data_IF_721779908748
#
_entry.id   IF_721779908748
#
_cell.length_a   1.000
_cell.length_b   1.000
_cell.length_c   1.000
_cell.angle_alpha   90.00
_cell.angle_beta   90.00
_cell.angle_gamma   90.00
#
_symmetry.space_group_name_H-M   'P 1'
#
loop_
_entity.id
_entity.type
_entity.pdbx_description
1 polymer ?
#
# COMPACT_ATOMS: atom_id res chain seq x y z
N UNK A 1 -48.94 -60.09 1.80
CA UNK A 1 -48.67 -58.80 0.96
C UNK A 1 -47.23 -58.24 1.75
N UNK A 2 -45.99 -58.52 1.06
CA UNK A 2 -44.68 -58.51 1.46
C UNK A 2 -44.67 -56.84 0.75
N UNK A 3 -44.10 -55.69 1.62
CA UNK A 3 -43.62 -54.51 1.91
C UNK A 3 -41.81 -54.85 1.09
N UNK A 4 -41.29 -54.69 0.07
CA UNK A 4 -40.34 -54.43 -0.32
C UNK A 4 -39.79 -53.03 0.05
N UNK A 5 -38.82 -53.06 0.86
CA UNK A 5 -38.16 -51.88 0.99
C UNK A 5 -36.72 -52.05 0.27
N UNK A 6 -36.97 -50.45 -0.80
CA UNK A 6 -36.00 -50.02 -1.47
C UNK A 6 -34.81 -49.38 -1.40
N UNK A 7 -33.95 -50.02 -0.71
CA UNK A 7 -32.43 -49.43 -0.35
C UNK A 7 -31.89 -48.53 -1.91
N UNK A 8 -32.47 -47.49 -1.55
CA UNK A 8 -31.20 -46.67 -2.59
C UNK A 8 -30.36 -46.29 -2.05
N UNK A 9 -28.77 -46.73 -2.33
CA UNK A 9 -27.49 -45.85 -2.61
C UNK A 9 -27.32 -44.56 -2.45
N UNK A 10 -27.03 -44.17 -1.56
CA UNK A 10 -26.46 -42.44 -1.27
C UNK A 10 -25.04 -42.69 -2.19
N UNK A 11 -25.12 -42.56 -3.36
CA UNK A 11 -24.00 -42.35 -3.64
C UNK A 11 -23.11 -41.19 -3.72
N UNK A 12 -21.93 -41.50 -2.64
CA UNK A 12 -21.24 -40.42 -2.37
C UNK A 12 -20.26 -40.07 -3.38
N UNK A 13 -19.90 -39.29 -3.91
CA UNK A 13 -18.85 -39.12 -5.27
C UNK A 13 -17.92 -38.20 -5.00
N UNK A 14 -16.60 -38.81 -4.72
CA UNK A 14 -15.72 -37.45 -4.64
C UNK A 14 -15.20 -37.00 -6.27
N UNK A 15 -15.56 -36.06 -6.34
CA UNK A 15 -14.94 -35.20 -7.41
C UNK A 15 -13.55 -35.11 -6.87
N UNK A 16 -12.74 -35.81 -7.80
CA UNK A 16 -11.47 -34.73 -7.86
C UNK A 16 -11.17 -34.26 -9.21
N UNK A 17 -11.10 -32.90 -8.92
CA UNK A 17 -10.67 -32.30 -9.88
C UNK A 17 -9.10 -31.55 -9.67
N UNK A 18 -8.43 -30.95 -10.44
CA UNK A 18 -7.21 -30.75 -10.49
C UNK A 18 -6.47 -29.97 -9.50
N UNK A 19 -5.21 -30.55 -9.37
CA UNK A 19 -4.25 -29.48 -8.33
C UNK A 19 -4.37 -27.96 -7.54
N UNK A 20 -5.63 -27.34 -7.92
CA UNK A 20 -5.76 -26.17 -6.48
C UNK A 20 -6.84 -26.75 -5.34
N UNK A 21 -7.34 -27.84 -6.37
CA UNK A 21 -8.90 -28.12 -5.21
C UNK A 21 -8.75 -28.70 -3.31
N UNK A 22 -7.28 -29.25 -3.35
CA UNK A 22 -6.99 -29.90 -2.01
C UNK A 22 -7.26 -28.95 -0.85
N UNK A 23 -7.71 -27.42 -0.52
CA UNK A 23 -7.89 -26.33 0.30
C UNK A 23 -9.22 -26.28 1.14
N UNK A 24 -10.14 -26.81 -0.25
CA UNK A 24 -12.09 -26.33 0.52
C UNK A 24 -11.92 -27.97 0.23
N UNK A 25 -12.73 -27.91 1.83
CA UNK A 25 -14.08 -29.68 1.88
C UNK A 25 -14.95 -29.22 2.43
N UNK A 26 -15.94 -29.75 1.51
CA UNK A 26 -17.29 -29.54 2.59
C UNK A 26 -18.44 -30.78 1.73
N UNK A 27 -19.24 -31.02 2.52
CA UNK A 27 -20.05 -31.91 1.63
C UNK A 27 -20.94 -31.31 0.63
N UNK A 28 -21.15 -31.84 -0.62
CA UNK A 28 -21.41 -31.77 -2.14
C UNK A 28 -22.37 -32.19 -1.78
N UNK A 29 -24.15 -31.84 -2.31
CA UNK A 29 -24.98 -32.05 -2.81
C UNK A 29 -25.01 -32.57 -4.25
N UNK A 30 -25.65 -33.66 -4.90
CA UNK A 30 -26.07 -34.00 -6.43
C UNK A 30 -27.34 -32.50 -6.71
N UNK A 31 -27.98 -32.10 -5.82
CA UNK A 31 -28.40 -31.08 -6.06
C UNK A 31 -28.01 -30.03 -6.29
N UNK A 32 -28.90 -28.38 -5.59
CA UNK A 32 -28.51 -26.95 -5.37
C UNK A 32 -27.23 -27.24 -4.20
N UNK A 33 -26.47 -26.38 -3.88
CA UNK A 33 -25.40 -26.28 -2.47
C UNK A 33 -25.99 -25.12 -2.44
N UNK A 34 -25.69 -24.50 -1.05
CA UNK A 34 -26.04 -23.12 -0.41
C UNK A 34 -24.77 -22.34 -0.98
N UNK A 35 -23.91 -22.45 -2.09
CA UNK A 35 -22.97 -21.39 -2.52
C UNK A 35 -23.30 -21.29 -4.21
N UNK A 36 -22.67 -19.91 -4.75
CA UNK A 36 -22.95 -19.45 -5.90
C UNK A 36 -21.81 -20.55 -6.29
N UNK A 37 -21.01 -20.38 -6.56
CA UNK A 37 -19.75 -20.96 -7.03
C UNK A 37 -18.08 -21.45 -6.53
N UNK A 38 -17.53 -22.40 -6.49
CA UNK A 38 -15.92 -22.72 -5.71
C UNK A 38 -14.74 -22.30 -6.40
N UNK A 39 -14.95 -20.49 -7.19
CA UNK A 39 -13.61 -20.16 -7.86
C UNK A 39 -12.93 -19.34 -7.27
N UNK A 40 -12.41 -19.92 -5.85
CA UNK A 40 -11.67 -19.05 -5.13
C UNK A 40 -10.75 -18.61 -5.42
N UNK A 41 -10.62 -17.00 -5.14
CA UNK A 41 -9.73 -15.65 -5.76
C UNK A 41 -8.09 -16.00 -4.83
N UNK A 42 -7.77 -16.99 -4.64
CA UNK A 42 -6.71 -17.54 -4.22
C UNK A 42 -5.25 -18.02 -4.47
N UNK A 43 -5.42 -17.83 -5.71
CA UNK A 43 -3.84 -18.56 -6.40
C UNK A 43 -2.86 -18.06 -5.54
N UNK A 44 -1.82 -18.63 -5.62
CA UNK A 44 -0.53 -18.09 -4.89
C UNK A 44 0.21 -17.26 -5.27
N UNK A 45 0.19 -16.92 -6.74
CA UNK A 45 0.81 -15.44 -7.52
C UNK A 45 -0.18 -14.39 -7.32
N UNK A 46 -1.11 -14.23 -6.58
CA UNK A 46 -1.91 -13.40 -6.41
C UNK A 46 -2.11 -12.99 -4.58
N UNK A 47 -1.78 -11.49 -4.45
CA UNK A 47 -1.52 -11.11 -3.36
C UNK A 47 -2.16 -9.90 -2.87
N UNK A 48 -1.96 -9.59 -1.36
CA UNK A 48 -2.47 -8.38 -0.79
C UNK A 48 -1.24 -7.29 -0.26
N UNK A 49 -0.97 -5.99 -0.62
CA UNK A 49 -0.27 -5.31 0.37
C UNK A 49 -0.90 -4.18 0.60
N UNK A 50 -0.73 -3.56 1.55
CA UNK A 50 -1.26 -1.92 1.74
C UNK A 50 -0.60 -1.19 1.52
N UNK A 51 -0.94 0.52 0.97
CA UNK A 51 -0.02 1.53 0.55
C UNK A 51 -0.41 2.46 1.65
N UNK A 52 0.33 2.88 2.54
CA UNK A 52 0.13 4.36 3.32
C UNK A 52 0.88 5.86 2.96
N UNK A 53 0.00 6.28 2.96
CA UNK A 53 0.49 8.01 2.77
C UNK A 53 1.30 8.33 3.39
N UNK A 54 1.56 10.10 3.40
CA UNK A 54 2.23 11.10 3.89
C UNK A 54 1.91 10.73 5.69
N UNK A 55 2.30 10.40 7.14
CA UNK A 55 2.29 10.66 8.16
C UNK A 55 2.28 12.15 8.12
N UNK A 56 3.19 12.89 7.73
CA UNK A 56 3.42 14.64 8.54
C UNK A 56 3.19 15.28 6.99
N UNK A 57 3.39 16.77 7.44
CA UNK A 57 2.83 17.83 7.20
C UNK A 57 1.54 19.04 7.66
N UNK A 58 1.98 18.47 9.05
CA UNK A 58 0.90 18.80 9.69
C UNK A 58 -0.11 17.53 10.49
N UNK A 59 0.12 16.72 10.68
CA UNK A 59 -0.54 15.35 10.70
C UNK A 59 -1.67 15.61 11.95
N UNK A 60 -2.44 14.84 11.97
CA UNK A 60 -3.68 15.19 13.26
C UNK A 60 -2.83 13.76 14.58
N UNK A 61 -2.53 13.83 15.35
CA UNK A 61 -2.37 12.78 16.40
C UNK A 61 -3.61 11.81 16.34
N UNK A 62 -3.09 10.66 16.34
CA UNK A 62 -3.57 9.33 16.60
C UNK A 62 -4.32 8.87 15.00
N UNK A 63 -4.50 9.44 14.09
CA UNK A 63 -4.70 9.11 12.71
C UNK A 63 -4.12 7.99 12.33
N UNK A 64 -2.65 8.21 12.40
CA UNK A 64 -1.85 7.20 11.45
C UNK A 64 -1.57 5.94 12.50
N UNK A 65 -1.78 5.88 13.71
CA UNK A 65 -1.93 4.85 15.03
C UNK A 65 -3.15 4.04 14.46
N UNK A 66 -4.23 4.87 14.10
CA UNK A 66 -5.38 4.49 13.66
C UNK A 66 -5.39 3.22 12.85
N UNK A 67 -5.03 3.92 11.34
CA UNK A 67 -4.12 3.32 10.82
C UNK A 67 -3.48 1.92 10.96
N UNK A 68 -2.65 2.27 11.15
CA UNK A 68 -1.64 1.18 11.69
C UNK A 68 -2.71 0.11 12.40
N UNK A 69 -3.70 -0.09 13.62
CA UNK A 69 -4.51 -0.91 14.10
C UNK A 69 -5.46 -1.47 13.32
N UNK A 70 -5.52 -0.34 11.82
CA UNK A 70 -6.59 -1.08 11.08
C UNK A 70 -5.96 -1.99 10.29
N UNK A 71 -4.62 -1.70 9.09
CA UNK A 71 -3.79 -2.28 8.69
C UNK A 71 -3.35 -4.23 9.80
N UNK A 72 -3.49 -3.96 10.64
CA UNK A 72 -3.21 -4.76 11.74
C UNK A 72 -4.53 -5.80 11.23
N UNK A 73 -5.71 -5.48 11.63
CA UNK A 73 -7.04 -6.04 11.21
C UNK A 73 -7.05 -6.82 10.15
N UNK A 74 -6.61 -5.81 9.03
CA UNK A 74 -6.77 -6.74 7.38
C UNK A 74 -5.33 -7.83 7.06
N UNK A 75 -4.60 -7.68 7.75
CA UNK A 75 -3.31 -8.70 7.93
C UNK A 75 -2.86 -8.27 6.50
N UNK A 76 -2.25 -7.57 5.52
CA UNK A 76 -1.44 -7.55 4.62
C UNK A 76 -0.02 -8.36 4.14
N UNK A 77 0.29 -8.90 3.27
CA UNK A 77 1.87 -9.75 3.43
C UNK A 77 2.84 -8.38 3.52
N UNK A 78 2.21 -6.92 3.20
CA UNK A 78 3.36 -6.02 3.79
C UNK A 78 2.55 -4.56 3.71
N UNK A 79 3.46 -3.96 3.86
CA UNK A 79 3.19 -2.12 3.85
C UNK A 79 3.94 -1.52 3.24
N UNK A 80 3.36 -0.91 2.32
CA UNK A 80 4.21 0.27 1.42
C UNK A 80 4.39 1.48 2.19
N UNK A 81 4.95 1.98 2.19
CA UNK A 81 5.24 3.35 2.20
C UNK A 81 5.34 4.77 1.06
N UNK A 82 4.84 5.53 1.09
CA UNK A 82 4.95 6.72 0.05
C UNK A 82 5.88 8.40 0.41
N UNK A 83 6.71 7.84 1.67
CA UNK A 83 7.05 8.97 2.61
C UNK A 83 6.20 10.03 3.42
N UNK A 84 7.35 10.72 3.67
CA UNK A 84 6.97 11.95 4.68
C UNK A 84 6.07 10.96 6.16
N UNK A 85 7.65 10.56 6.68
CA UNK A 85 7.02 9.63 7.74
C UNK A 85 7.22 10.87 9.22
N UNK A 86 8.40 11.66 8.84
CA UNK A 86 8.51 12.89 10.76
C UNK A 86 8.35 13.76 9.86
N UNK A 87 7.91 14.78 10.95
CA UNK A 87 7.64 16.51 10.70
C UNK A 87 8.53 16.82 10.29
N UNK A 88 9.82 16.97 10.30
CA UNK A 88 11.43 17.33 8.99
C UNK A 88 11.30 18.91 9.25
N UNK A 89 10.37 19.48 10.35
CA UNK A 89 10.37 20.87 10.41
C UNK A 89 11.58 21.68 11.15
N UNK A 90 12.06 20.87 11.62
CA UNK A 90 13.93 21.30 11.94
C UNK A 90 15.24 20.80 11.51
N UNK A 91 16.27 21.86 11.21
CA UNK A 91 17.35 21.22 11.25
C UNK A 91 18.17 20.32 12.48
N UNK A 92 17.70 20.67 13.95
CA UNK A 92 17.83 20.68 14.51
C UNK A 92 18.53 19.01 14.81
N UNK A 93 19.34 18.08 14.97
CA UNK A 93 19.69 16.77 14.81
C UNK A 93 18.83 15.96 16.02
N UNK A 94 18.91 16.57 17.49
CA UNK A 94 17.98 15.80 18.60
C UNK A 94 16.57 16.31 17.87
N UNK A 95 15.95 17.62 17.88
CA UNK A 95 14.53 17.32 17.33
C UNK A 95 13.75 16.58 16.43
N UNK A 96 14.88 16.39 15.33
CA UNK A 96 14.83 14.60 14.42
C UNK A 96 14.80 13.99 14.69
N UNK A 97 16.11 13.63 15.71
CA UNK A 97 16.30 12.11 16.48
C UNK A 97 14.84 11.82 17.05
N UNK A 98 14.21 12.79 18.01
CA UNK A 98 13.05 12.50 18.74
C UNK A 98 11.71 12.20 17.70
N UNK A 99 11.43 13.02 16.21
CA UNK A 99 10.41 12.63 15.69
C UNK A 99 10.45 11.42 14.99
N UNK A 100 12.10 10.39 14.77
CA UNK A 100 11.88 9.52 14.50
C UNK A 100 11.59 8.74 15.53
N UNK A 101 12.07 8.98 17.03
CA UNK A 101 11.82 7.96 18.34
C UNK A 101 10.47 7.56 18.03
N UNK A 102 9.46 8.73 18.06
CA UNK A 102 8.12 9.08 17.65
C UNK A 102 7.64 8.33 16.79
N UNK A 103 8.09 7.86 15.02
CA UNK A 103 7.31 6.87 14.19
C UNK A 103 7.89 5.83 14.55
N UNK A 104 9.10 5.34 15.25
CA UNK A 104 9.72 4.12 15.37
C UNK A 104 8.71 3.49 16.56
N UNK A 105 8.22 4.15 17.92
CA UNK A 105 7.09 4.06 18.88
C UNK A 105 5.80 3.38 17.96
N UNK A 106 5.66 4.43 16.62
CA UNK A 106 3.81 4.24 16.04
C UNK A 106 4.18 2.79 14.86
N UNK A 107 5.47 2.75 14.25
CA UNK A 107 5.52 1.71 13.13
C UNK A 107 5.69 0.54 13.65
N UNK A 108 6.48 0.50 14.99
CA UNK A 108 6.90 -0.66 15.86
C UNK A 108 5.74 -1.44 16.43
N UNK A 109 4.14 -1.30 16.42
CA UNK A 109 3.00 -1.73 16.59
C UNK A 109 2.46 -2.52 14.78
N UNK A 110 3.11 -2.38 14.30
CA UNK A 110 2.63 -2.59 12.92
C UNK A 110 2.76 -4.46 12.73
N UNK A 111 2.07 -5.11 12.43
CA UNK A 111 2.30 -6.76 12.69
C UNK A 111 3.27 -6.94 11.60
N UNK A 112 2.86 -6.30 10.32
CA UNK A 112 3.58 -6.51 9.26
C UNK A 112 4.66 -5.83 8.55
N UNK A 113 5.70 -6.81 7.58
CA UNK A 113 6.82 -5.69 6.98
C UNK A 113 6.44 -4.10 6.66
N UNK A 114 7.56 -3.21 6.98
CA UNK A 114 6.68 -2.14 6.60
C UNK A 114 8.23 -1.28 5.17
N UNK A 115 7.83 -1.04 4.22
CA UNK A 115 8.78 -0.77 3.55
C UNK A 115 8.88 0.11 3.26
N UNK A 116 9.95 1.64 3.54
CA UNK A 116 10.44 3.05 3.91
C UNK A 116 10.34 3.35 2.37
N UNK A 117 10.20 4.24 2.74
CA UNK A 117 10.11 5.29 0.96
C UNK A 117 10.55 6.66 1.83
N UNK A 118 11.69 7.42 1.30
CA UNK A 118 11.78 8.63 1.54
C UNK A 118 10.72 10.01 0.94
N UNK A 119 9.90 10.99 2.02
CA UNK A 119 9.79 11.84 1.29
C UNK A 119 10.23 13.36 1.19
N UNK A 120 10.20 14.34 0.96
CA UNK A 120 10.37 15.70 1.56
C UNK A 120 10.85 15.74 2.77
N UNK A 121 10.30 15.67 3.91
CA UNK A 121 9.81 15.80 5.35
C UNK A 121 10.94 14.98 5.90
N UNK A 122 11.41 13.68 5.22
CA UNK A 122 12.64 12.88 5.92
C UNK A 122 13.81 13.07 5.17
N UNK A 123 13.85 13.28 3.65
CA UNK A 123 15.25 13.65 3.24
C UNK A 123 15.66 14.83 2.76
N UNK A 124 14.86 16.16 2.44
CA UNK A 124 15.49 17.02 1.65
C UNK A 124 16.33 18.18 2.08
N UNK A 125 17.11 17.72 3.00
CA UNK A 125 18.23 18.84 3.42
C UNK A 125 19.81 17.75 4.03
N UNK A 126 20.52 18.41 4.14
CA UNK A 126 21.64 17.79 4.57
C UNK A 126 21.52 16.93 5.78
N UNK A 127 21.05 17.64 7.40
CA UNK A 127 20.25 16.64 8.33
C UNK A 127 19.87 15.95 8.42
N UNK A 128 18.75 15.83 7.50
CA UNK A 128 17.66 14.93 7.69
C UNK A 128 18.17 13.66 6.34
N UNK A 129 19.24 13.96 5.56
CA UNK A 129 19.54 12.83 4.63
C UNK A 129 20.30 11.96 5.21
N UNK A 130 21.63 12.46 6.27
CA UNK A 130 22.43 11.88 7.45
C UNK A 130 21.57 11.14 7.81
N UNK A 131 20.50 11.51 8.65
CA UNK A 131 20.14 10.58 9.97
C UNK A 131 19.09 9.59 9.10
N UNK A 132 18.37 9.84 7.64
CA UNK A 132 17.88 8.48 7.13
C UNK A 132 19.10 7.85 6.63
N UNK A 133 20.06 8.21 6.36
CA UNK A 133 21.24 7.18 5.60
C UNK A 133 21.67 6.31 6.88
N UNK A 134 22.01 7.04 8.29
CA UNK A 134 22.53 6.14 9.51
C UNK A 134 21.34 5.21 10.12
N UNK A 135 20.10 5.72 9.73
CA UNK A 135 19.10 4.60 10.39
C UNK A 135 18.57 3.93 9.45
N UNK A 136 18.10 3.59 7.94
CA UNK A 136 17.96 3.05 7.29
C UNK A 136 18.23 2.44 6.21
N UNK A 137 19.72 3.05 5.93
CA UNK A 137 20.37 2.71 5.14
C UNK A 137 20.42 3.98 3.34
N UNK A 138 20.38 2.94 2.41
CA UNK A 138 19.92 3.28 0.89
C UNK A 138 18.36 3.42 1.08
N UNK A 139 18.39 4.90 0.64
CA UNK A 139 17.09 5.94 0.05
C UNK A 139 16.01 5.33 -1.02
N UNK A 140 16.84 4.54 -2.05
CA UNK A 140 16.10 3.42 -3.11
C UNK A 140 16.50 2.40 -3.46
N UNK A 141 15.36 1.38 -3.57
CA UNK A 141 15.62 0.26 -3.90
C UNK A 141 14.92 -0.10 -4.83
N UNK A 142 14.86 -1.72 -4.88
CA UNK A 142 13.89 -2.77 -5.61
C UNK A 142 13.90 -4.32 -4.92
N UNK A 143 13.10 -5.01 -5.26
CA UNK A 143 12.51 -6.20 -4.61
C UNK A 143 11.69 -6.37 -5.81
N UNK A 144 11.27 -8.05 -5.58
CA UNK A 144 11.34 -8.65 -6.66
C UNK A 144 9.60 -9.74 -5.66
N UNK A 145 8.55 -9.84 -6.08
CA UNK A 145 7.29 -10.38 -5.04
C UNK A 145 6.20 -11.18 -5.93
N UNK A 146 6.67 -12.54 -6.01
CA UNK A 146 5.63 -13.02 -6.68
C UNK A 146 5.75 -12.42 -8.36
N UNK A 147 6.57 -12.59 -8.91
CA UNK A 147 7.16 -11.97 -10.39
C UNK A 147 6.62 -10.54 -10.46
N UNK A 148 6.26 -9.78 -9.16
CA UNK A 148 5.53 -8.24 -9.59
C UNK A 148 7.46 -7.60 -9.01
N UNK A 149 7.59 -6.81 -9.67
CA UNK A 149 8.98 -5.74 -9.94
C UNK A 149 8.33 -4.34 -8.41
N UNK A 150 8.86 -4.35 -7.76
CA UNK A 150 8.81 -2.93 -6.68
C UNK A 150 9.91 -2.08 -7.05
N UNK A 151 9.52 -0.86 -7.32
CA UNK A 151 11.07 0.17 -7.61
C UNK A 151 10.81 1.37 -6.77
N UNK A 152 11.26 1.78 -5.58
CA UNK A 152 10.94 2.68 -4.67
C UNK A 152 12.41 3.64 -5.27
N UNK A 153 11.51 4.82 -5.54
CA UNK A 153 12.33 6.32 -5.82
C UNK A 153 12.76 6.85 -4.38
N UNK A 154 14.10 7.50 -4.11
CA UNK A 154 13.80 8.53 -4.07
C UNK A 154 14.20 10.05 -4.53
N UNK A 155 12.78 10.69 -4.48
CA UNK A 155 12.75 11.56 -5.40
C UNK A 155 12.98 12.75 -4.79
N UNK A 156 13.88 13.15 -3.85
CA UNK A 156 14.43 14.13 -2.94
C UNK A 156 16.49 13.94 -2.62
N UNK A 157 16.38 13.27 -3.08
CA UNK A 157 18.13 12.52 -3.01
C UNK A 157 19.05 13.89 -3.56
N UNK A 158 18.62 14.74 -4.37
CA UNK A 158 19.55 15.96 -4.56
C UNK A 158 18.58 16.83 -3.38
N UNK A 159 19.29 16.89 -2.36
CA UNK A 159 18.53 17.88 -1.51
C UNK A 159 18.31 19.26 -2.11
N UNK A 160 17.27 20.47 -1.69
CA UNK A 160 16.78 21.65 -2.41
C UNK A 160 16.60 21.59 -3.63
N UNK A 161 16.91 20.70 -4.69
CA UNK A 161 16.31 20.21 -6.00
C UNK A 161 15.17 19.62 -6.14
N UNK A 162 15.19 18.70 -5.19
CA UNK A 162 13.87 17.64 -5.96
C UNK A 162 13.71 17.20 -6.82
N UNK A 163 14.91 15.85 -7.22
CA UNK A 163 15.25 15.40 -9.07
C UNK A 163 15.17 13.94 -8.62
N UNK A 164 14.75 13.27 -9.16
CA UNK A 164 16.09 11.59 -9.35
C UNK A 164 17.31 11.99 -10.24
N UNK A 165 18.28 11.45 -9.45
CA UNK A 165 19.27 11.33 -10.05
C UNK A 165 19.75 10.63 -11.19
N UNK A 166 20.91 10.59 -12.02
CA UNK A 166 21.40 10.35 -13.11
C UNK A 166 21.66 8.42 -12.88
N UNK A 167 22.26 8.70 -11.04
CA UNK A 167 22.48 7.62 -10.51
C UNK A 167 21.42 6.53 -10.14
N UNK A 168 20.26 7.14 -9.65
CA UNK A 168 19.31 6.24 -9.59
C UNK A 168 18.54 5.70 -10.78
N UNK A 169 18.38 6.92 -11.76
CA UNK A 169 17.85 6.23 -13.60
C UNK A 169 18.77 5.29 -13.97
N UNK A 170 20.15 5.32 -14.11
CA UNK A 170 20.73 3.83 -13.64
C UNK A 170 20.90 2.62 -13.51
N UNK A 171 20.56 2.32 -12.16
CA UNK A 171 20.30 2.00 -11.02
C UNK A 171 18.84 1.04 -11.74
N UNK A 172 17.99 1.96 -11.56
CA UNK A 172 16.34 1.41 -12.12
C UNK A 172 16.63 0.74 -13.69
N UNK A 173 17.35 1.50 -14.65
CA UNK A 173 17.61 0.41 -16.04
C UNK A 173 18.16 -0.57 -15.97
N UNK A 174 19.20 -0.82 -15.74
CA UNK A 174 19.61 -1.85 -14.76
C UNK A 174 18.61 -3.41 -13.96
N UNK A 175 17.86 -2.48 -13.48
CA UNK A 175 16.88 -3.16 -12.65
C UNK A 175 15.94 -3.95 -13.22
N UNK A 176 15.56 -3.18 -14.36
CA UNK A 176 14.39 -3.57 -14.92
C UNK A 176 14.95 -3.91 -16.22
N UNK A 177 16.00 -4.34 -16.56
CA UNK A 177 16.79 -5.17 -17.70
C UNK A 177 16.84 -6.95 -17.13
N UNK A 178 17.70 -6.74 -15.73
CA UNK A 178 17.43 -8.16 -15.07
C UNK A 178 16.16 -8.50 -14.61
N UNK A 179 15.44 -8.05 -14.64
CA UNK A 179 13.60 -8.26 -14.13
C UNK A 179 12.62 -8.38 -15.38
N UNK A 180 13.45 -8.21 -16.22
CA UNK A 180 12.49 -8.86 -17.86
C UNK A 180 11.47 -9.56 -18.29
N UNK A 181 11.29 -10.30 -16.95
CA UNK A 181 9.83 -11.46 -17.16
C UNK A 181 9.29 -10.68 -16.45
N UNK A 182 9.25 -9.63 -14.89
CA UNK A 182 8.19 -9.61 -14.36
C UNK A 182 7.01 -9.12 -14.90
N UNK A 183 5.76 -9.61 -14.25
CA UNK A 183 4.58 -9.39 -15.18
C UNK A 183 3.85 -8.25 -14.68
N UNK A 184 4.32 -7.35 -13.97
CA UNK A 184 3.93 -5.92 -13.75
C UNK A 184 5.22 -5.49 -12.91
N UNK A 185 5.62 -4.22 -13.32
CA UNK A 185 6.30 -3.38 -12.51
C UNK A 185 5.16 -2.02 -11.77
N UNK A 186 5.58 -2.58 -10.32
CA UNK A 186 4.67 -1.29 -9.36
C UNK A 186 6.04 -0.39 -9.36
N UNK A 187 6.11 1.00 -8.96
CA UNK A 187 6.60 2.43 -9.15
C UNK A 187 6.48 3.02 -7.87
N UNK A 188 6.80 3.21 -7.11
CA UNK A 188 7.11 3.77 -5.63
C UNK A 188 7.35 5.00 -5.22
N UNK A 189 7.00 6.36 -5.38
CA UNK A 189 7.68 7.79 -5.00
C UNK A 189 6.76 8.21 -4.15
N UNK A 190 7.62 9.41 -3.66
CA UNK A 190 7.00 10.11 -2.76
C UNK A 190 6.55 11.82 -3.65
N UNK A 191 7.25 12.12 -4.27
CA UNK A 191 6.54 13.72 -5.08
C UNK A 191 6.43 12.52 -6.56
N UNK A 192 4.84 13.07 -6.89
CA UNK A 192 4.63 12.52 -8.28
C UNK A 192 5.11 13.35 -9.76
N UNK A 193 6.11 12.78 -9.75
CA UNK A 193 7.17 13.21 -11.01
C UNK A 193 6.48 13.57 -12.16
N UNK A 194 5.52 12.64 -12.33
CA UNK A 194 4.79 13.02 -13.91
C UNK A 194 3.85 14.46 -13.54
N UNK A 195 3.65 14.57 -12.50
CA UNK A 195 2.90 15.99 -12.17
C UNK A 195 3.51 17.66 -12.75
N UNK A 196 4.79 17.06 -12.85
CA UNK A 196 5.42 18.64 -13.34
C UNK A 196 6.14 18.33 -14.67
N UNK A 197 5.68 17.44 -15.39
CA UNK A 197 5.68 17.42 -16.91
C UNK A 197 5.34 19.03 -17.40
N UNK A 198 6.16 19.82 -18.63
CA UNK A 198 5.93 20.91 -18.76
C UNK A 198 5.77 22.28 -17.64
N UNK A 199 6.48 21.75 -16.60
CA UNK A 199 6.53 23.19 -15.42
C UNK A 199 7.97 23.19 -14.58
N UNK A 200 8.38 21.58 -14.82
CA UNK A 200 9.93 21.70 -14.18
C UNK A 200 10.66 20.71 -15.57
N UNK A 201 11.76 21.57 -16.18
CA UNK A 201 12.70 20.98 -17.40
C UNK A 201 12.87 19.97 -16.67
N UNK A 202 14.22 20.13 -15.55
CA UNK A 202 15.13 19.31 -15.36
C UNK A 202 14.35 17.82 -14.79
N UNK A 203 13.24 18.12 -13.81
CA UNK A 203 12.36 16.64 -13.27
C UNK A 203 11.59 16.46 -14.18
N UNK A 204 10.67 17.13 -15.40
CA UNK A 204 10.61 16.65 -16.78
C UNK A 204 11.54 15.49 -17.09
N UNK A 205 12.65 16.10 -17.97
CA UNK A 205 13.54 15.05 -18.70
C UNK A 205 14.03 14.22 -17.66
N UNK A 206 14.05 13.85 -16.38
CA UNK A 206 14.80 12.53 -15.90
C UNK A 206 13.32 11.70 -15.75
N UNK A 207 12.26 12.26 -15.51
CA UNK A 207 10.80 11.41 -15.46
C UNK A 207 10.86 10.81 -16.77
N UNK A 208 10.81 11.83 -17.85
CA UNK A 208 10.66 11.35 -19.39
C UNK A 208 11.57 9.94 -19.55
N UNK A 209 12.89 10.05 -19.23
CA UNK A 209 13.80 9.28 -19.74
C UNK A 209 13.39 8.00 -19.07
N UNK A 210 12.83 8.13 -17.53
CA UNK A 210 12.50 6.30 -16.89
C UNK A 210 11.48 6.05 -17.73
N UNK A 211 9.87 6.96 -17.51
CA UNK A 211 8.98 6.39 -18.29
C UNK A 211 9.15 5.55 -19.66
N UNK A 212 10.40 6.35 -20.29
CA UNK A 212 10.76 5.67 -21.46
C UNK A 212 11.07 4.40 -21.61
N UNK A 213 11.50 3.85 -20.22
CA UNK A 213 12.37 2.36 -19.74
C UNK A 213 10.87 1.36 -19.98
N UNK A 214 9.76 2.07 -19.42
CA UNK A 214 8.36 1.23 -19.01
C UNK A 214 7.73 0.80 -20.05
N UNK A 215 7.94 1.25 -21.51
CA UNK A 215 7.52 1.14 -22.55
C UNK A 215 7.55 -0.26 -22.94
N UNK A 216 5.88 -0.73 -23.24
CA UNK A 216 5.57 -2.43 -23.53
C UNK A 216 6.07 -2.82 -22.18
N UNK A 217 5.75 -2.77 -21.42
CA UNK A 217 5.49 -3.31 -19.60
C UNK A 217 4.26 -2.86 -19.12
N UNK A 218 3.70 -4.03 -18.51
CA UNK A 218 2.66 -3.29 -17.50
C UNK A 218 3.18 -2.74 -16.51
N UNK A 219 2.55 -1.70 -16.19
CA UNK A 219 3.06 -1.24 -14.61
C UNK A 219 1.63 -0.17 -13.72
N UNK A 220 2.27 0.28 -12.89
CA UNK A 220 1.36 1.51 -12.37
C UNK A 220 2.05 1.81 -11.12
N UNK A 221 1.86 3.41 -10.85
CA UNK A 221 2.69 4.21 -10.24
C UNK A 221 1.83 4.64 -9.01
N UNK A 222 2.53 4.80 -7.61
CA UNK A 222 2.38 5.39 -6.34
C UNK A 222 2.67 6.49 -6.14
N UNK A 223 2.45 7.30 -5.52
CA UNK A 223 3.06 8.49 -4.81
C UNK A 223 2.30 9.75 -3.63
N UNK A 224 2.98 9.97 -2.82
CA UNK A 224 2.12 11.11 -1.79
C UNK A 224 2.26 12.65 -1.99
N UNK A 225 2.82 13.10 -1.00
CA UNK A 225 3.08 14.76 -1.34
C UNK A 225 1.59 15.55 -1.78
N UNK A 226 0.93 15.37 -2.08
CA UNK A 226 -0.23 16.40 -2.49
C UNK A 226 -1.45 16.87 -1.39
N UNK A 227 -1.35 15.62 -0.71
CA UNK A 227 -2.42 15.87 0.22
C UNK A 227 -3.38 15.75 -0.27
N UNK A 228 -3.93 14.92 -1.34
CA UNK A 228 -4.97 14.69 -2.14
C UNK A 228 -5.01 13.89 -2.73
N UNK A 229 -5.92 13.38 -2.78
CA UNK A 229 -6.03 11.98 -3.73
C UNK A 229 -6.38 12.14 -5.04
N UNK A 230 -5.65 11.85 -5.77
CA UNK A 230 -5.66 11.97 -7.45
C UNK A 230 -5.18 10.39 -8.22
N UNK A 231 -5.88 10.55 -9.27
CA UNK A 231 -5.97 9.37 -10.27
C UNK A 231 -5.15 10.07 -11.85
N UNK A 232 -3.93 9.75 -12.40
CA UNK A 232 -3.87 10.25 -13.58
C UNK A 232 -4.09 8.79 -14.89
N UNK A 233 -4.59 8.43 -15.82
CA UNK A 233 -4.33 7.60 -16.77
C UNK A 233 -3.46 8.18 -17.41
N UNK A 234 -1.89 7.42 -18.11
CA UNK A 234 -1.33 7.86 -18.87
C UNK A 234 -0.61 6.88 -19.38
N UNK A 235 0.00 6.73 -20.58
CA UNK A 235 0.29 5.10 -21.73
C UNK A 235 -0.17 4.41 -21.36
N UNK A 236 -1.63 4.10 -21.19
CA UNK A 236 -2.24 3.11 -20.63
C UNK A 236 -2.43 2.63 -18.95
N UNK A 237 -1.49 3.44 -18.37
CA UNK A 237 -1.82 2.77 -17.15
C UNK A 237 -1.54 3.87 -16.46
N UNK A 238 -2.38 3.77 -15.13
CA UNK A 238 -2.71 4.36 -13.66
C UNK A 238 -1.89 4.74 -12.80
N UNK A 239 -1.58 6.19 -12.84
CA UNK A 239 -0.80 7.16 -11.53
C UNK A 239 -1.60 7.37 -10.53
N UNK A 240 -1.70 7.10 -8.88
CA UNK A 240 -1.58 7.18 -7.88
C UNK A 240 -1.45 8.29 -7.08
N UNK A 241 -1.85 9.09 -6.55
CA UNK A 241 -1.78 9.93 -5.51
C UNK A 241 -2.43 9.85 -4.37
N UNK A 242 -2.06 9.87 -2.90
CA UNK A 242 -2.73 8.97 -1.99
C UNK A 242 -3.04 10.80 -1.26
N UNK A 243 -4.12 10.37 -0.29
CA UNK A 243 -4.20 11.71 0.71
C UNK A 243 -4.08 11.46 1.93
N UNK A 244 -4.09 12.28 2.57
CA UNK A 244 -4.22 12.40 4.05
C UNK A 244 -5.27 13.60 4.23
N UNK A 245 -6.16 13.68 4.87
CA UNK A 245 -7.06 14.68 5.59
C UNK A 245 -5.85 15.79 6.68
N UNK A 246 -5.67 17.19 5.97
CA UNK A 246 -4.56 17.90 6.64
C UNK A 246 -5.86 18.33 7.17
N UNK A 247 -5.67 19.50 8.95
CA UNK A 247 -6.90 20.16 9.27
C UNK A 247 -8.27 19.73 9.39
N UNK A 248 -8.51 18.25 9.72
CA UNK A 248 -9.16 18.12 10.69
C UNK A 248 -10.67 18.08 9.88
N UNK A 249 -10.69 18.48 8.60
CA UNK A 249 -12.09 17.40 7.92
C UNK A 249 -12.03 16.98 6.62
N UNK A 250 -12.38 15.63 6.81
CA UNK A 250 -12.48 14.70 5.70
C UNK A 250 -13.50 14.87 4.64
N UNK A 251 -13.32 15.47 3.42
CA UNK A 251 -13.86 15.76 2.41
C UNK A 251 -13.62 15.33 1.15
N UNK A 252 -14.27 14.07 0.96
CA UNK A 252 -14.46 13.03 -0.09
C UNK A 252 -14.37 13.71 -1.27
N UNK A 253 -15.39 14.91 -1.33
CA UNK A 253 -15.66 15.26 -2.89
C UNK A 253 -14.60 16.36 -2.91
N UNK A 254 -13.78 16.39 -2.18
CA UNK A 254 -12.32 17.48 -2.63
C UNK A 254 -11.12 16.83 -2.20
N UNK A 255 -11.44 15.17 -2.85
CA UNK A 255 -10.39 14.20 -2.82
C UNK A 255 -9.23 14.41 -1.26
N UNK A 256 -9.80 14.91 -0.23
CA UNK A 256 -8.95 15.17 1.03
C UNK A 256 -9.49 14.18 2.05
N UNK A 257 -8.93 12.71 1.96
CA UNK A 257 -9.65 12.08 2.92
C UNK A 257 -8.11 11.43 3.76
N UNK A 258 -8.77 10.58 5.02
CA UNK A 258 -7.24 9.11 5.64
C UNK A 258 -8.39 8.34 5.44
N UNK A 259 -6.76 7.62 4.71
CA UNK A 259 -7.13 6.13 3.87
C UNK A 259 -5.65 5.64 4.15
N UNK A 260 -5.62 4.46 4.30
CA UNK A 260 -4.97 3.90 3.20
C UNK A 260 -5.57 2.92 1.95
N UNK A 261 -4.15 2.51 1.00
CA UNK A 261 -4.93 1.90 -0.66
C UNK A 261 -4.62 0.10 -0.18
N UNK A 262 -5.63 -0.25 -0.01
CA UNK A 262 -5.62 -1.72 -0.61
C UNK A 262 -5.54 -2.19 -2.17
N UNK A 263 -4.17 -3.09 -1.72
CA UNK A 263 -3.66 -3.64 -3.52
C UNK A 263 -3.55 -5.07 -3.44
N UNK A 264 -4.45 -5.32 -4.02
CA UNK A 264 -4.85 -6.92 -4.33
C UNK A 264 -4.00 -7.08 -6.00
N UNK A 265 -2.87 -7.31 -5.75
CA UNK A 265 -2.71 -8.39 -7.26
C UNK A 265 -2.97 -9.56 -7.68
N UNK A 266 -3.39 -9.13 -9.15
CA UNK A 266 -4.23 -10.20 -10.24
C UNK A 266 -3.78 -10.60 -11.22
N UNK A 267 -4.06 -11.18 -11.73
CA UNK A 267 -3.60 -11.84 -13.12
C UNK A 267 -3.75 -10.83 -14.17
N UNK A 268 -4.60 -9.83 -14.02
CA UNK A 268 -4.81 -8.09 -14.87
C UNK A 268 -4.62 -7.27 -14.59
N UNK A 269 -3.15 -7.49 -13.51
CA UNK A 269 -2.53 -6.34 -12.47
C UNK A 269 -3.33 -5.83 -11.55
N UNK A 270 -2.92 -4.55 -10.94
CA UNK A 270 -3.29 -4.22 -9.14
C UNK A 270 -4.57 -3.55 -9.67
N UNK A 271 -5.50 -4.41 -8.67
CA UNK A 271 -7.02 -3.80 -8.20
C UNK A 271 -6.52 -3.19 -6.90
N UNK A 272 -7.24 -1.64 -6.86
CA UNK A 272 -6.74 -0.89 -5.89
C UNK A 272 -8.11 -0.22 -5.39
N UNK A 273 -8.22 -0.27 -4.11
CA UNK A 273 -9.50 0.03 -3.42
C UNK A 273 -9.00 0.99 -2.23
N UNK A 274 -9.40 2.42 -2.08
CA UNK A 274 -9.08 3.17 -0.84
C UNK A 274 -10.02 2.91 0.28
N UNK A 275 -9.28 2.80 1.07
CA UNK A 275 -9.76 2.12 2.33
C UNK A 275 -9.96 3.34 3.32
N UNK A 276 -10.99 3.87 3.49
CA UNK A 276 -11.32 4.96 4.60
C UNK A 276 -10.71 4.53 5.92
N UNK A 277 -10.72 5.11 6.93
CA UNK A 277 -10.36 4.45 8.39
C UNK A 277 -12.07 4.83 9.06
N UNK A 278 -12.81 5.23 8.54
CA UNK A 278 -14.25 5.09 9.20
C UNK A 278 -14.95 3.73 8.59
N UNK A 279 -15.11 2.62 9.58
CA UNK A 279 -15.98 1.73 9.40
C UNK A 279 -15.11 0.39 9.55
N UNK A 280 -13.55 0.47 10.00
CA UNK A 280 -12.88 -0.60 10.43
C UNK A 280 -12.77 -0.79 12.24
N UNK A 281 -13.35 -1.97 12.15
CA UNK A 281 -13.36 -2.13 13.63
C UNK A 281 -13.06 -3.41 13.88
N UNK A 282 -12.60 -3.66 15.12
CA UNK A 282 -12.69 -4.89 15.44
C UNK A 282 -13.64 -5.53 15.78
N UNK A 283 -13.67 -7.44 16.57
CA UNK A 283 -14.33 -8.14 16.26
C UNK A 283 -15.62 -7.54 18.07
N UNK A 284 -15.12 -6.42 18.37
CA UNK A 284 -16.22 -6.02 19.88
C UNK A 284 -16.56 -4.61 19.30
N UNK A 285 -17.42 -4.29 17.91
CA UNK A 285 -17.83 -2.95 17.74
C UNK A 285 -18.55 -2.12 18.59
N UNK A 286 -19.68 -2.73 19.19
CA UNK A 286 -20.18 -2.40 20.25
C UNK A 286 -19.75 -2.39 21.75
N UNK A 287 -20.10 -1.24 22.31
CA UNK A 287 -19.80 -1.31 23.81
C UNK A 287 -20.74 -2.41 24.26
N UNK A 288 -20.37 -3.42 25.44
CA UNK A 288 -20.33 -4.56 26.18
C UNK A 288 -21.48 -3.50 27.31
N UNK A 289 -22.83 -3.94 27.17
CA UNK A 289 -23.86 -3.90 27.93
C UNK A 289 -23.29 -3.45 29.25
N UNK A 290 -23.05 -2.99 30.27
CA UNK A 290 -23.01 -3.33 31.72
C UNK A 290 -22.44 -2.19 32.05
N UNK A 291 -21.85 -0.84 31.59
CA UNK A 291 -21.43 0.16 32.27
C UNK A 291 -21.79 1.61 31.79
N UNK A 292 -23.32 1.68 31.86
CA UNK A 292 -24.00 2.67 31.92
C UNK A 292 -24.08 3.23 33.42
N UNK A 293 -22.53 3.67 34.01
CA UNK A 293 -22.17 4.37 35.32
C UNK A 293 -22.64 5.58 35.76
N UNK A 294 -23.55 5.53 36.12
CA UNK A 294 -24.32 7.30 36.48
C UNK A 294 -23.42 8.35 36.52
N UNK A 295 -23.25 8.76 35.20
CA UNK A 295 -22.61 10.42 35.46
C UNK A 295 -24.35 11.31 35.91
N UNK A 296 -23.64 11.18 37.30
CA UNK A 296 -24.61 12.52 38.18
C UNK A 296 -23.53 13.74 37.88
N UNK A 297 -24.43 14.63 36.80
CA UNK A 297 -23.89 16.09 37.06
C UNK A 297 -23.50 16.51 38.14
N UNK A 298 -22.55 17.17 38.56
CA UNK A 298 -22.79 18.80 39.46
C UNK A 298 -22.68 19.88 38.19
#
# INVERSE_FOLDING_TARGET
>A
MKKMLFLIPAVWGLLLFGCGEKEFKAEVSQGPNPWTNLNFYNKAENFQFAVMSDRTGGHIPGIYEDAISKVNLLKPEFVMSVGDLIEGDSKDKEVLRSQWDEFDGIIGKLEMPFFYLPGNHDFSSMPRAQLWNERLGRSYYHFVYRDVLFLCFNTEELPETTLISQEQLEYFTKTLKRNSRARWVLVFMHKPMWEYLGKNPAKEQMWQKFETLLAGKNFTVFAGHKHRYGITERNGHKYYVLSINQKGQQVVEQCRFDHFMWVTMTDNGPDVANVMLNGITGDEPCPKEGHAGQVSYP
#
